data_IF_954153308401
#
_entry.id   IF_954153308401
#
_cell.length_a   1.000
_cell.length_b   1.000
_cell.length_c   1.000
_cell.angle_alpha   90.00
_cell.angle_beta   90.00
_cell.angle_gamma   90.00
#
_symmetry.space_group_name_H-M   'P 1'
#
loop_
_entity.id
_entity.type
_entity.pdbx_description
1 polymer ?
#
# COMPACT_ATOMS: atom_id res chain seq x y z
N UNK A 1 26.81 -21.13 0.86
CA UNK A 1 25.99 -20.50 -0.24
C UNK A 1 24.65 -20.03 0.00
N UNK A 2 24.09 -18.77 -0.39
CA UNK A 2 23.52 -18.52 0.13
C UNK A 2 21.97 -19.18 -0.84
N UNK A 3 21.35 -19.44 0.23
CA UNK A 3 20.05 -20.00 0.15
C UNK A 3 19.00 -19.34 -0.70
N UNK A 4 19.06 -19.78 -1.90
CA UNK A 4 17.78 -19.18 -2.71
C UNK A 4 16.40 -20.19 -2.25
N UNK A 5 15.40 -19.12 -2.83
CA UNK A 5 13.96 -19.84 -2.37
C UNK A 5 13.87 -20.55 -3.50
N UNK A 6 12.60 -21.85 -3.54
CA UNK A 6 12.61 -22.71 -4.03
C UNK A 6 11.37 -22.12 -5.15
N UNK A 7 11.37 -22.25 -6.13
CA UNK A 7 10.30 -21.96 -7.50
C UNK A 7 9.28 -22.39 -6.92
N UNK A 8 7.82 -21.82 -6.76
CA UNK A 8 6.65 -22.37 -6.80
C UNK A 8 5.74 -22.28 -7.20
N UNK A 9 4.81 -23.14 -8.05
CA UNK A 9 4.15 -23.11 -9.18
C UNK A 9 2.68 -23.09 -8.49
N UNK A 10 1.84 -22.06 -9.38
CA UNK A 10 0.48 -21.86 -8.67
C UNK A 10 -0.41 -20.90 -10.01
N UNK A 11 -1.39 -21.81 -10.23
CA UNK A 11 -2.08 -21.15 -10.98
C UNK A 11 -1.64 -21.42 -12.72
N UNK A 12 -0.31 -21.97 -12.48
CA UNK A 12 0.42 -21.69 -14.09
C UNK A 12 1.18 -21.00 -14.06
N UNK A 13 1.57 -20.28 -12.78
CA UNK A 13 2.61 -18.91 -13.37
C UNK A 13 3.83 -19.95 -11.87
N UNK A 14 5.12 -19.37 -12.11
CA UNK A 14 6.16 -20.53 -11.60
C UNK A 14 6.53 -18.78 -11.01
N UNK A 15 6.22 -18.61 -9.37
CA UNK A 15 6.74 -17.42 -8.91
C UNK A 15 8.08 -17.80 -8.16
N UNK A 16 8.99 -17.09 -7.88
CA UNK A 16 10.55 -16.91 -7.23
C UNK A 16 10.32 -17.26 -5.46
N UNK A 17 9.45 -16.84 -4.88
CA UNK A 17 9.17 -17.40 -3.74
C UNK A 17 7.84 -18.15 -3.48
N UNK A 18 7.86 -18.91 -2.48
CA UNK A 18 6.35 -19.86 -1.68
C UNK A 18 5.90 -18.10 -1.34
N UNK A 19 6.27 -16.91 -0.83
CA UNK A 19 5.71 -16.07 -0.06
C UNK A 19 4.58 -15.41 -1.42
N UNK A 20 5.59 -15.02 -2.78
CA UNK A 20 4.49 -14.23 -3.51
C UNK A 20 3.79 -15.04 -4.28
N UNK A 21 3.64 -16.89 -4.36
CA UNK A 21 3.14 -17.65 -4.40
C UNK A 21 2.01 -17.67 -3.47
N UNK A 22 1.56 -17.79 -2.19
CA UNK A 22 0.73 -17.37 -1.31
C UNK A 22 0.05 -15.92 -1.28
N UNK A 23 0.96 -14.71 -1.72
CA UNK A 23 -0.12 -13.50 -2.29
C UNK A 23 -1.49 -13.89 -3.54
N UNK A 24 -0.36 -14.41 -3.96
CA UNK A 24 -1.74 -15.04 -5.01
C UNK A 24 -2.52 -15.66 -4.86
N UNK A 25 -2.71 -16.41 -4.02
CA UNK A 25 -3.81 -17.54 -3.23
C UNK A 25 -4.79 -16.00 -2.32
N UNK A 26 -3.89 -15.55 -2.31
CA UNK A 26 -4.54 -14.35 -0.49
C UNK A 26 -5.61 -13.66 -2.47
N UNK A 27 -5.25 -13.14 -3.39
CA UNK A 27 -5.67 -12.00 -4.15
C UNK A 27 -7.34 -12.84 -4.91
N UNK A 28 -6.79 -14.52 -5.03
CA UNK A 28 -7.59 -15.42 -5.88
C UNK A 28 -9.06 -15.05 -4.87
N UNK A 29 -8.90 -15.69 -3.14
CA UNK A 29 -9.55 -15.72 -2.28
C UNK A 29 -10.56 -14.23 -2.17
N UNK A 30 -9.83 -12.93 -2.63
CA UNK A 30 -10.58 -11.71 -2.76
C UNK A 30 -11.39 -11.75 -3.76
N UNK A 31 -11.24 -12.73 -4.90
CA UNK A 31 -11.50 -12.77 -6.40
C UNK A 31 -11.03 -11.43 -7.11
N UNK A 32 -9.58 -11.12 -6.92
CA UNK A 32 -9.04 -9.96 -7.34
C UNK A 32 -7.80 -10.80 -8.56
N UNK A 33 -8.70 -9.75 -9.28
CA UNK A 33 -7.28 -10.23 -10.58
C UNK A 33 -6.28 -9.72 -10.30
N UNK A 34 -4.93 -10.34 -11.00
CA UNK A 34 -3.74 -10.19 -10.40
C UNK A 34 -2.61 -10.49 -11.81
N UNK A 35 -1.71 -9.82 -12.37
CA UNK A 35 -0.88 -10.63 -13.31
C UNK A 35 0.76 -10.74 -12.53
N UNK A 36 1.38 -11.47 -12.20
CA UNK A 36 2.82 -11.37 -11.76
C UNK A 36 3.87 -11.61 -12.93
N UNK A 37 4.51 -10.73 -12.23
CA UNK A 37 6.23 -9.99 -13.41
C UNK A 37 5.25 -9.93 -14.75
N UNK A 38 4.16 -8.63 -15.09
CA UNK A 38 3.60 -8.41 -16.20
C UNK A 38 5.18 -8.03 -16.88
N UNK A 39 5.94 -6.79 -16.46
CA UNK A 39 6.67 -6.33 -17.55
C UNK A 39 7.92 -5.56 -16.52
N UNK A 40 8.71 -5.66 -17.39
CA UNK A 40 10.15 -4.72 -16.38
C UNK A 40 10.11 -3.28 -16.88
N UNK A 41 10.47 -2.39 -16.14
CA UNK A 41 10.51 -1.28 -16.37
C UNK A 41 12.23 -0.70 -16.52
N UNK A 42 12.20 0.35 -16.87
CA UNK A 42 13.65 1.23 -16.27
C UNK A 42 12.81 2.36 -15.41
N UNK A 43 13.41 2.50 -14.35
CA UNK A 43 13.22 3.77 -13.53
C UNK A 43 13.85 4.88 -14.09
N UNK A 44 13.69 6.17 -13.57
CA UNK A 44 13.98 7.27 -14.02
C UNK A 44 15.24 7.86 -13.31
N UNK A 45 15.84 6.53 -12.23
CA UNK A 45 16.90 6.98 -11.56
C UNK A 45 17.88 5.57 -12.80
N UNK A 46 17.78 4.87 -13.68
CA UNK A 46 18.47 4.27 -14.27
C UNK A 46 18.40 2.86 -13.90
N UNK A 47 17.51 2.09 -12.75
CA UNK A 47 17.66 0.91 -12.44
C UNK A 47 16.68 0.32 -13.11
N UNK A 48 16.86 -1.01 -13.83
CA UNK A 48 16.09 -1.81 -14.56
C UNK A 48 15.41 -2.11 -13.05
N UNK A 49 13.90 -2.58 -13.09
CA UNK A 49 13.07 -3.19 -12.39
C UNK A 49 11.95 -4.03 -12.68
N UNK A 50 11.62 -5.09 -11.97
CA UNK A 50 10.30 -5.62 -12.48
C UNK A 50 9.70 -5.86 -11.50
N UNK A 51 7.93 -5.51 -10.93
CA UNK A 51 7.50 -5.77 -9.56
C UNK A 51 7.16 -7.10 -10.09
N UNK A 52 6.91 -6.92 -8.91
CA UNK A 52 5.87 -8.18 -8.27
C UNK A 52 4.66 -8.94 -8.74
N UNK A 53 3.83 -7.91 -8.35
CA UNK A 53 2.44 -8.11 -9.12
C UNK A 53 1.85 -6.73 -9.40
N UNK A 54 0.47 -6.85 -10.86
CA UNK A 54 -0.05 -5.35 -11.04
C UNK A 54 -1.52 -6.24 -10.41
N UNK A 55 -2.44 -5.51 -10.07
CA UNK A 55 -3.85 -5.37 -9.24
C UNK A 55 -4.41 -4.44 -10.26
N UNK A 56 -4.91 -4.73 -11.43
CA UNK A 56 -5.56 -4.19 -12.25
C UNK A 56 -7.28 -3.36 -12.12
N UNK A 57 -7.93 -4.33 -11.13
CA UNK A 57 -8.98 -3.95 -10.64
C UNK A 57 -8.81 -2.65 -9.25
N UNK A 58 -7.82 -2.75 -8.32
CA UNK A 58 -7.41 -1.59 -7.99
C UNK A 58 -6.35 -0.48 -8.05
N UNK A 59 -5.94 -0.84 -9.60
CA UNK A 59 -5.02 0.24 -10.40
C UNK A 59 -3.94 0.52 -10.15
N UNK A 60 -2.98 -0.87 -9.09
CA UNK A 60 -1.84 -0.31 -8.13
C UNK A 60 -0.88 -1.67 -8.29
N UNK A 61 0.42 -1.26 -8.32
CA UNK A 61 1.62 -2.29 -8.27
C UNK A 61 1.61 -2.52 -6.35
N UNK A 62 1.47 -4.54 -6.32
CA UNK A 62 1.77 -5.07 -5.14
C UNK A 62 2.94 -5.48 -5.20
N UNK A 63 4.23 -5.27 -3.91
CA UNK A 63 5.70 -5.78 -4.19
C UNK A 63 5.38 -6.73 -2.79
N UNK A 64 6.17 -7.59 -2.95
CA UNK A 64 6.30 -8.71 -1.52
C UNK A 64 8.01 -9.06 -1.03
N UNK A 65 7.89 -8.24 -0.41
CA UNK A 65 9.27 -8.70 1.01
C UNK A 65 9.37 -9.41 1.94
N UNK A 66 9.99 -10.66 1.73
CA UNK A 66 10.48 -11.72 2.59
C UNK A 66 11.06 -11.07 4.31
N UNK A 67 11.86 -10.23 4.26
CA UNK A 67 12.46 -9.37 5.00
C UNK A 67 11.85 -8.14 5.71
N UNK A 68 12.21 -7.25 6.17
CA UNK A 68 11.82 -5.88 6.92
C UNK A 68 12.57 -5.18 5.24
N UNK A 69 11.58 -4.03 4.60
CA UNK A 69 12.20 -3.42 3.30
C UNK A 69 13.53 -2.31 3.92
N UNK A 70 14.45 -2.30 3.11
CA UNK A 70 15.46 -1.45 3.01
C UNK A 70 15.22 -0.04 2.69
N UNK A 71 15.78 1.39 2.88
CA UNK A 71 15.41 2.33 2.34
C UNK A 71 15.43 2.32 0.88
N UNK A 72 16.88 1.15 0.05
CA UNK A 72 16.65 1.51 -1.06
C UNK A 72 15.11 0.07 -1.26
N UNK A 73 14.53 -0.19 -1.09
CA UNK A 73 13.72 -1.05 -1.67
C UNK A 73 12.42 0.58 -1.14
N UNK A 74 11.96 1.28 -0.50
CA UNK A 74 11.06 1.88 -0.38
C UNK A 74 11.67 3.23 -1.26
N UNK A 75 12.82 3.74 -1.64
CA UNK A 75 13.21 4.42 -2.41
C UNK A 75 12.39 3.69 -4.21
N UNK A 76 13.01 2.33 -4.47
CA UNK A 76 12.03 1.81 -5.89
C UNK A 76 10.64 1.78 -6.01
N UNK A 77 10.28 1.82 -4.75
CA UNK A 77 8.59 1.46 -4.55
C UNK A 77 8.53 2.96 -4.69
N UNK A 78 8.96 4.60 -4.23
CA UNK A 78 8.63 5.43 -4.39
C UNK A 78 8.69 5.87 -5.97
N UNK A 79 10.00 5.48 -6.39
CA UNK A 79 9.94 5.94 -7.89
C UNK A 79 9.02 5.13 -9.02
N UNK A 80 9.36 3.73 -8.79
CA UNK A 80 8.00 3.20 -9.64
C UNK A 80 6.30 3.93 -9.36
N UNK A 81 6.00 4.14 -8.31
CA UNK A 81 4.90 5.17 -8.07
C UNK A 81 4.64 6.36 -9.01
N UNK A 82 6.08 7.00 -8.63
CA UNK A 82 6.45 8.68 -9.51
C UNK A 82 5.91 7.85 -10.96
N UNK A 83 6.98 7.05 -11.48
CA UNK A 83 7.25 6.56 -12.90
C UNK A 83 6.21 6.49 -13.52
N UNK A 84 5.07 5.36 -13.24
CA UNK A 84 3.99 4.59 -13.62
C UNK A 84 2.58 5.18 -13.21
N UNK A 85 2.58 6.44 -12.17
CA UNK A 85 1.75 7.27 -11.70
C UNK A 85 0.82 5.87 -10.91
N UNK A 86 0.61 5.40 -10.81
CA UNK A 86 0.20 4.46 -9.72
C UNK A 86 0.39 4.45 -7.96
N UNK A 87 -0.38 3.48 -7.71
CA UNK A 87 0.07 3.39 -5.95
C UNK A 87 0.87 2.14 -6.26
N UNK A 88 1.90 1.76 -5.07
CA UNK A 88 2.83 0.84 -4.41
C UNK A 88 2.52 0.38 -3.70
N UNK A 89 2.08 -0.80 -3.16
CA UNK A 89 1.83 -1.44 -2.29
C UNK A 89 3.60 -2.11 -1.59
N UNK A 90 3.93 -2.04 -0.28
CA UNK A 90 4.79 -3.17 -0.41
C UNK A 90 4.63 -3.84 0.91
N UNK A 91 4.23 -5.09 0.57
CA UNK A 91 3.79 -6.12 2.09
C UNK A 91 5.03 -6.92 2.31
N UNK A 92 5.56 -6.88 3.76
CA UNK A 92 6.80 -7.39 4.13
C UNK A 92 6.75 -8.27 5.37
N UNK A 93 7.42 -8.58 5.52
CA UNK A 93 7.52 -10.32 6.49
C UNK A 93 6.37 -11.67 6.06
N UNK A 94 6.28 -12.28 6.77
CA UNK A 94 5.24 -13.26 6.83
C UNK A 94 3.77 -13.22 6.85
N UNK A 95 3.17 -13.68 5.86
CA UNK A 95 1.61 -13.18 5.78
C UNK A 95 0.97 -13.78 6.93
N UNK A 96 0.93 -12.87 8.15
CA UNK A 96 0.30 -13.61 9.36
C UNK A 96 -0.56 -12.54 9.89
N UNK A 97 -2.11 -12.68 10.41
CA UNK A 97 -3.02 -11.95 11.14
C UNK A 97 -2.91 -12.69 12.40
N UNK A 98 -3.54 -11.84 13.22
CA UNK A 98 -3.61 -12.10 14.81
C UNK A 98 -5.06 -11.18 14.90
N UNK A 99 -6.29 -12.79 15.70
CA UNK A 99 -7.67 -12.05 15.76
C UNK A 99 -7.59 -11.16 16.70
N UNK A 100 -8.34 -10.10 17.39
CA UNK A 100 -8.45 -9.22 17.89
C UNK A 100 -9.86 -8.91 18.37
N UNK A 101 -10.17 -9.35 20.17
CA UNK A 101 -11.77 -8.67 20.13
C UNK A 101 -11.81 -7.83 21.22
N UNK A 102 -12.77 -7.30 21.35
CA UNK A 102 -12.79 -6.13 22.27
C UNK A 102 -14.65 -6.11 22.40
N UNK A 103 -14.75 -6.04 23.51
CA UNK A 103 -16.64 -6.01 23.31
C UNK A 103 -17.18 -6.77 22.71
N UNK A 104 -17.77 -6.12 22.13
CA UNK A 104 -18.65 -6.87 20.43
C UNK A 104 -17.93 -7.05 19.34
N UNK A 105 -16.87 -6.62 19.73
CA UNK A 105 -16.10 -6.41 18.32
C UNK A 105 -15.10 -6.98 18.10
N UNK A 106 -14.72 -8.12 16.79
CA UNK A 106 -13.69 -8.76 16.13
C UNK A 106 -13.31 -8.46 15.03
N UNK A 107 -11.80 -7.84 15.13
CA UNK A 107 -11.26 -7.61 14.02
C UNK A 107 -9.86 -8.71 13.68
N UNK A 108 -9.17 -8.40 13.24
CA UNK A 108 -7.77 -9.33 12.45
C UNK A 108 -7.23 -8.13 11.97
N UNK A 109 -5.80 -7.79 12.68
CA UNK A 109 -4.75 -7.09 12.80
C UNK A 109 -3.44 -8.01 12.24
N UNK A 110 -2.61 -7.07 10.88
CA UNK A 110 -1.73 -7.77 10.63
C UNK A 110 -0.95 -8.19 12.04
N UNK A 111 -0.39 -9.60 12.24
CA UNK A 111 0.37 -9.80 13.12
C UNK A 111 2.08 -8.99 13.16
N UNK A 112 2.48 -9.35 14.62
CA UNK A 112 3.95 -8.68 14.77
C UNK A 112 5.01 -9.19 13.47
N UNK A 113 5.54 -8.20 12.88
CA UNK A 113 6.41 -9.05 11.51
C UNK A 113 6.03 -8.35 10.45
N UNK A 114 4.79 -8.60 10.05
CA UNK A 114 3.98 -8.53 8.78
C UNK A 114 3.30 -6.66 8.45
N UNK A 115 4.44 -6.05 7.98
CA UNK A 115 3.52 -4.96 7.50
C UNK A 115 3.20 -4.83 5.97
N UNK A 116 2.40 -3.49 5.85
CA UNK A 116 2.25 -3.16 4.60
C UNK A 116 2.33 -1.72 3.88
N UNK A 117 3.12 -0.89 3.70
CA UNK A 117 3.38 0.14 3.29
C UNK A 117 3.06 0.56 2.10
N UNK A 118 2.27 1.84 1.79
CA UNK A 118 1.99 2.39 0.68
C UNK A 118 2.61 3.46 0.30
N UNK A 119 3.20 3.40 -0.71
CA UNK A 119 3.86 4.86 -1.80
C UNK A 119 2.85 5.46 -3.27
N UNK A 120 2.38 6.42 -2.95
CA UNK A 120 1.98 7.61 -3.66
C UNK A 120 2.61 8.57 -4.01
N UNK A 121 3.68 8.53 -4.69
CA UNK A 121 4.74 9.41 -5.07
C UNK A 121 4.16 10.55 -5.09
N UNK A 122 3.77 11.23 -6.60
CA UNK A 122 3.47 12.55 -6.68
C UNK A 122 1.93 12.30 -6.24
N UNK A 123 1.49 13.00 -5.09
CA UNK A 123 0.17 12.73 -3.95
C UNK A 123 -1.19 13.21 -5.37
N UNK A 124 -0.26 14.61 -6.28
CA UNK A 124 -1.57 14.78 -6.60
C UNK A 124 -1.84 14.57 -7.87
N UNK A 125 -1.17 13.77 -8.54
CA UNK A 125 -1.14 12.94 -9.62
C UNK A 125 -2.13 11.19 -9.07
N UNK A 126 -2.46 11.10 -7.94
CA UNK A 126 -3.18 9.56 -7.50
C UNK A 126 -3.89 10.05 -6.39
N UNK A 127 -4.42 11.52 -6.80
CA UNK A 127 -5.47 12.43 -5.64
C UNK A 127 -6.94 11.55 -5.37
N UNK A 128 -6.88 10.33 -6.49
CA UNK A 128 -8.60 9.83 -6.39
C UNK A 128 -8.17 8.51 -6.42
N UNK A 129 -7.37 7.63 -6.01
CA UNK A 129 -6.90 5.87 -6.73
C UNK A 129 -8.13 5.21 -6.30
N UNK A 130 -7.92 4.44 -6.79
CA UNK A 130 -8.89 3.32 -6.72
C UNK A 130 -9.18 2.58 -5.95
N UNK A 131 -7.34 2.26 -5.06
CA UNK A 131 -6.89 1.46 -4.69
C UNK A 131 -7.14 1.91 -2.79
N UNK A 132 -7.28 2.83 -2.76
CA UNK A 132 -7.47 3.35 -1.43
C UNK A 132 -9.34 3.34 -1.07
N UNK A 133 -9.95 3.26 -0.06
CA UNK A 133 -11.58 3.61 0.07
C UNK A 133 -11.73 4.84 0.46
N UNK A 134 -10.79 5.62 0.90
CA UNK A 134 -11.28 6.85 0.90
C UNK A 134 -10.27 8.05 -0.12
N UNK A 135 -10.34 8.97 -0.38
CA UNK A 135 -9.45 10.01 -1.67
C UNK A 135 -8.06 10.42 -0.34
N UNK A 136 -6.71 9.62 -0.84
CA UNK A 136 -5.37 9.42 -0.14
C UNK A 136 -5.47 11.17 0.41
N UNK A 137 -6.28 11.79 0.32
CA UNK A 137 -6.51 13.23 0.75
C UNK A 137 -7.65 13.78 1.45
N UNK A 138 -8.80 12.55 1.64
CA UNK A 138 -9.77 12.89 2.27
C UNK A 138 -9.80 12.76 3.43
N UNK A 139 -9.26 14.39 4.07
CA UNK A 139 -9.41 14.39 5.58
C UNK A 139 -10.57 13.76 6.66
N UNK A 140 -9.86 12.70 7.00
CA UNK A 140 -10.59 12.01 8.21
C UNK A 140 -8.77 12.28 9.67
N UNK A 141 -9.42 13.40 10.39
CA UNK A 141 -8.89 13.23 11.72
C UNK A 141 -8.28 13.24 12.81
N UNK A 142 -6.85 12.78 11.89
CA UNK A 142 -4.93 13.05 12.96
C UNK A 142 -4.36 13.84 12.73
N UNK A 143 -4.44 14.69 11.16
CA UNK A 143 -3.98 16.13 10.70
C UNK A 143 -4.96 17.02 10.26
N UNK A 144 -5.79 17.91 10.31
CA UNK A 144 -6.45 18.63 9.93
C UNK A 144 -6.09 19.22 8.31
N UNK A 145 -6.68 20.22 7.69
CA UNK A 145 -6.22 21.04 6.16
C UNK A 145 -7.58 21.51 5.70
N UNK A 146 -8.68 21.93 5.50
CA UNK A 146 -8.66 23.51 5.06
C UNK A 146 -8.82 24.64 5.95
N UNK A 147 -9.58 24.32 7.19
CA UNK A 147 -9.98 25.64 7.71
C UNK A 147 -8.71 26.47 8.12
N UNK A 148 -7.33 25.78 9.13
CA UNK A 148 -6.30 25.87 9.79
C UNK A 148 -5.19 26.59 8.38
N UNK A 149 -5.05 26.07 7.43
CA UNK A 149 -4.07 26.83 6.48
C UNK A 149 -4.80 28.05 6.21
N UNK A 150 -5.96 28.70 6.15
CA UNK A 150 -5.97 29.95 5.83
C UNK A 150 -5.54 30.73 7.02
N UNK A 151 -6.47 30.01 8.00
CA UNK A 151 -5.52 30.95 9.89
C UNK A 151 -4.05 30.86 9.63
N UNK A 152 -3.28 30.20 9.07
CA UNK A 152 -1.81 30.25 9.11
C UNK A 152 -1.17 31.12 8.17
N UNK A 153 -2.00 31.12 6.90
CA UNK A 153 -1.52 31.70 5.69
C UNK A 153 -2.40 32.79 5.41
N UNK A 154 -2.89 33.42 5.81
CA UNK A 154 -4.04 34.58 5.36
C UNK A 154 -3.89 35.53 4.34
N UNK A 155 -2.48 35.25 3.92
CA UNK A 155 -2.22 36.20 2.37
C UNK A 155 -2.01 35.30 1.80
N UNK A 156 -2.54 34.01 1.47
CA UNK A 156 -2.60 32.78 0.30
C UNK A 156 -4.07 32.52 -0.06
N UNK A 157 -3.83 33.06 -1.17
CA UNK A 157 -5.50 32.55 -2.01
C UNK A 157 -5.14 31.25 -2.02
N UNK A 158 -6.45 29.93 -1.87
CA UNK A 158 -6.56 28.47 -1.93
C UNK A 158 -7.27 28.45 -3.20
N UNK A 159 -7.18 27.90 -4.19
CA UNK A 159 -8.44 28.17 -5.23
C UNK A 159 -9.27 27.16 -4.90
N UNK A 160 -11.01 27.52 -5.26
CA UNK A 160 -12.06 26.90 -4.26
C UNK A 160 -12.31 25.58 -5.12
N UNK A 161 -11.83 25.23 -6.31
CA UNK A 161 -11.70 24.29 -7.37
C UNK A 161 -10.82 23.15 -7.69
N UNK A 162 -11.18 22.20 -7.33
CA UNK A 162 -10.10 21.17 -7.48
C UNK A 162 -9.56 21.18 -8.79
N UNK A 163 -8.07 20.99 -9.04
CA UNK A 163 -7.33 20.94 -9.49
C UNK A 163 -6.02 20.82 -9.55
N UNK A 164 -5.18 20.29 -10.20
CA UNK A 164 -3.69 19.98 -9.55
C UNK A 164 -2.56 20.98 -9.32
N UNK A 165 -3.05 22.42 -9.72
CA UNK A 165 -2.48 23.51 -9.26
C UNK A 165 -3.07 23.70 -7.75
N UNK A 166 -4.27 23.40 -7.50
CA UNK A 166 -4.80 23.60 -6.04
C UNK A 166 -3.89 22.56 -4.87
N UNK A 167 -3.94 21.02 -5.67
CA UNK A 167 -3.43 20.56 -4.91
C UNK A 167 -2.22 20.10 -4.40
N UNK A 168 -1.51 20.69 -5.28
CA UNK A 168 0.07 20.86 -5.07
C UNK A 168 0.08 22.01 -4.03
N UNK A 169 -0.18 23.02 -4.37
CA UNK A 169 -0.02 24.23 -3.23
C UNK A 169 -0.80 23.36 -1.92
N UNK A 170 -1.69 23.04 -1.90
CA UNK A 170 -2.40 22.57 -0.44
C UNK A 170 -1.04 21.34 0.40
N UNK A 171 -0.39 20.63 -0.64
CA UNK A 171 1.10 19.54 -0.25
C UNK A 171 1.79 20.99 0.08
N UNK A 172 2.47 21.97 -0.45
CA UNK A 172 3.11 23.21 -0.25
C UNK A 172 3.10 23.90 0.90
N UNK A 173 1.85 24.20 1.43
CA UNK A 173 1.02 24.48 2.59
C UNK A 173 1.36 23.72 4.16
N UNK A 174 0.82 22.79 3.66
CA UNK A 174 1.23 21.35 4.84
C UNK A 174 2.50 21.27 4.88
N UNK A 175 3.50 21.35 4.11
CA UNK A 175 5.08 21.01 4.69
C UNK A 175 5.13 22.13 5.09
N UNK A 176 5.27 23.51 4.69
CA UNK A 176 5.53 24.73 5.30
C UNK A 176 5.03 24.70 6.96
N UNK A 177 3.81 24.43 7.04
CA UNK A 177 3.73 24.84 8.12
C UNK A 177 3.98 23.67 9.52
N UNK A 178 4.03 22.26 9.01
CA UNK A 178 4.86 21.50 9.55
C UNK A 178 6.67 21.58 9.99
N UNK A 179 6.80 21.70 8.74
CA UNK A 179 8.46 22.33 8.94
C UNK A 179 8.31 23.67 10.08
N UNK A 180 7.34 24.47 10.33
CA UNK A 180 7.65 26.05 10.74
C UNK A 180 7.21 25.23 12.24
N UNK A 181 6.30 24.15 12.59
CA UNK A 181 5.22 23.86 13.79
C UNK A 181 6.82 23.27 14.46
N UNK A 182 7.26 21.49 13.81
CA UNK A 182 8.09 21.21 14.28
C UNK A 182 9.10 20.84 14.10
N UNK A 183 10.15 21.74 13.09
CA UNK A 183 11.83 22.32 12.83
C UNK A 183 11.97 20.55 12.00
N UNK A 184 11.14 19.90 11.32
CA UNK A 184 11.15 18.92 10.64
C UNK A 184 10.75 18.43 9.78
N UNK A 185 11.26 17.71 8.48
CA UNK A 185 10.20 17.20 6.93
C UNK A 185 8.52 16.72 7.96
N UNK A 186 7.91 16.63 6.83
CA UNK A 186 6.72 16.14 7.11
C UNK A 186 6.96 14.90 7.23
N UNK A 187 6.34 13.72 8.05
CA UNK A 187 6.97 12.62 7.48
C UNK A 187 5.96 11.81 6.24
N UNK A 188 4.79 12.25 6.74
CA UNK A 188 4.02 11.92 5.28
C UNK A 188 4.78 11.90 4.28
N UNK A 189 5.43 12.86 3.93
CA UNK A 189 6.24 13.44 2.21
C UNK A 189 7.26 12.68 1.73
N UNK A 190 8.16 12.12 3.11
CA UNK A 190 9.39 11.46 2.82
C UNK A 190 9.53 10.58 1.73
N UNK A 191 9.02 9.48 1.25
CA UNK A 191 8.84 9.02 -0.11
C UNK A 191 7.38 9.31 -1.17
N UNK A 192 7.32 10.31 -1.50
CA UNK A 192 6.22 10.78 -2.10
C UNK A 192 5.26 11.29 -0.28
N UNK A 193 3.61 11.16 -0.91
CA UNK A 193 2.97 10.77 -0.02
C UNK A 193 2.68 9.06 0.13
N UNK A 194 3.26 8.84 0.99
CA UNK A 194 3.58 7.46 2.43
C UNK A 194 2.79 7.69 3.35
N UNK A 195 2.31 5.73 3.64
CA UNK A 195 1.17 5.65 4.32
C UNK A 195 2.14 4.04 5.14
N UNK A 196 2.33 4.55 6.32
CA UNK A 196 2.54 2.95 7.15
C UNK A 196 1.73 2.26 7.70
N UNK A 197 1.66 0.83 7.87
CA UNK A 197 0.83 0.21 8.65
C UNK A 197 -0.83 0.24 7.67
N UNK A 198 -0.87 -0.10 6.35
CA UNK A 198 -2.12 -0.44 5.81
C UNK A 198 -2.55 -1.23 5.78
N UNK A 199 -3.88 -1.88 5.78
CA UNK A 199 -4.78 -2.31 5.64
C UNK A 199 -5.76 -2.91 4.49
N UNK A 200 -6.18 -3.97 4.67
CA UNK A 200 -6.76 -4.52 3.20
C UNK A 200 -8.59 -3.85 4.00
N UNK A 201 -9.73 -3.76 3.13
CA UNK A 201 -10.64 -3.33 4.06
C UNK A 201 -11.70 -4.24 2.80
N UNK A 202 -12.95 -4.22 3.21
CA UNK A 202 -14.23 -4.26 2.54
C UNK A 202 -15.04 -2.90 2.56
N UNK A 203 -15.44 -2.29 1.58
CA UNK A 203 -16.21 -0.90 1.98
C UNK A 203 -17.45 -1.31 2.06
N UNK A 204 -18.44 -0.45 1.58
CA UNK A 204 -20.17 -0.71 2.15
C UNK A 204 -20.66 -0.92 0.87
N UNK A 205 -19.56 -0.80 0.24
CA UNK A 205 -20.50 -1.56 -1.56
C UNK A 205 -19.59 -2.68 -1.84
N UNK A 206 -19.32 -3.33 -0.92
CA UNK A 206 -18.47 -4.76 -1.31
C UNK A 206 -16.97 -4.66 -1.95
N UNK A 207 -16.78 -3.36 -2.04
CA UNK A 207 -15.47 -3.60 -2.39
C UNK A 207 -14.34 -3.42 -2.15
N UNK A 208 -12.79 -4.61 -2.35
CA UNK A 208 -12.04 -4.77 -1.75
C UNK A 208 -10.97 -3.42 -1.76
N UNK A 209 -10.38 -2.64 -0.96
CA UNK A 209 -9.51 -1.42 -1.05
C UNK A 209 -8.54 -1.79 0.04
N UNK A 210 -7.99 -0.76 -0.07
CA UNK A 210 -6.70 -0.36 1.28
C UNK A 210 -7.06 0.80 2.35
N UNK A 211 -6.84 0.34 3.54
CA UNK A 211 -7.62 2.03 4.16
C UNK A 211 -5.95 2.04 5.49
N UNK A 212 -5.76 2.65 6.55
CA UNK A 212 -5.49 2.91 7.26
C UNK A 212 -5.63 2.24 9.04
N UNK A 213 -7.32 2.17 8.82
CA UNK A 213 -7.59 0.52 9.97
C UNK A 213 -8.09 -0.54 9.32
N UNK A 214 -8.45 -1.49 9.77
CA UNK A 214 -8.93 -2.47 9.58
C UNK A 214 -10.73 -2.32 9.50
N UNK A 215 -11.44 -3.25 9.46
CA UNK A 215 -12.77 -3.24 9.12
C UNK A 215 -13.43 -3.00 10.56
N UNK A 216 -14.53 -3.18 10.85
CA UNK A 216 -14.94 -3.23 12.57
C UNK A 216 -15.40 -4.38 13.11
N UNK A 217 -14.98 -5.82 12.05
CA UNK A 217 -15.90 -6.90 11.89
C UNK A 217 -14.56 -8.03 10.88
N UNK A 218 -14.93 -9.32 11.08
CA UNK A 218 -14.51 -10.22 10.34
C UNK A 218 -15.09 -10.06 9.18
N UNK A 219 -14.08 -10.10 8.14
CA UNK A 219 -14.43 -10.16 7.06
C UNK A 219 -13.87 -11.02 6.38
N UNK A 220 -14.42 -11.15 4.79
CA UNK A 220 -13.76 -12.16 4.16
C UNK A 220 -12.12 -12.11 3.69
N UNK A 221 -11.63 -11.09 4.35
CA UNK A 221 -10.07 -10.88 4.46
C UNK A 221 -9.73 -11.68 5.28
N UNK A 222 -10.17 -12.32 6.57
CA UNK A 222 -9.38 -12.77 7.11
C UNK A 222 -9.60 -14.57 6.64
N UNK A 223 -10.39 -14.79 6.17
CA UNK A 223 -10.27 -16.10 5.06
C UNK A 223 -9.64 -16.56 4.30
N UNK A 224 -8.87 -14.99 3.14
CA UNK A 224 -8.49 -14.52 2.44
C UNK A 224 -6.86 -15.24 2.89
N UNK A 225 -6.24 -14.64 4.21
CA UNK A 225 -5.00 -14.99 4.95
C UNK A 225 -5.33 -15.93 5.13
N UNK A 226 -6.28 -17.19 5.92
CA UNK A 226 -6.07 -18.00 6.33
C UNK A 226 -6.12 -19.35 5.24
N UNK A 227 -6.48 -18.71 4.25
CA UNK A 227 -6.15 -19.82 2.86
C UNK A 227 -4.97 -19.02 2.17
N UNK A 228 -4.51 -18.29 2.23
CA UNK A 228 -2.91 -18.21 1.92
C UNK A 228 -2.06 -18.63 2.90
N UNK A 229 -1.95 -18.41 4.11
CA UNK A 229 -1.28 -18.83 5.08
C UNK A 229 -0.94 -20.78 5.18
N UNK A 230 -2.48 -21.20 5.03
CA UNK A 230 -2.61 -22.82 4.78
C UNK A 230 -2.06 -23.51 2.73
N UNK A 231 -1.95 -22.69 2.54
CA UNK A 231 -1.73 -22.85 1.02
C UNK A 231 -0.46 -23.81 0.94
N UNK A 232 -0.76 -24.64 0.68
CA UNK A 232 0.12 -25.86 -0.28
C UNK A 232 0.52 -26.09 -1.60
N UNK A 233 1.66 -26.54 -1.86
CA UNK A 233 2.12 -26.31 -3.80
C UNK A 233 3.36 -27.16 -3.48
N UNK A 234 2.91 -27.78 -4.57
CA UNK A 234 3.53 -29.49 -5.42
C UNK A 234 4.80 -29.19 -4.87
N UNK A 235 5.82 -28.18 -4.73
CA UNK A 235 7.27 -28.61 -4.96
C UNK A 235 8.07 -27.84 -3.64
N UNK A 236 7.51 -28.76 -2.12
CA UNK A 236 7.96 -28.12 -0.63
C UNK A 236 7.46 -29.03 0.22
N UNK A 237 6.37 -29.60 0.20
CA UNK A 237 5.75 -30.30 1.72
C UNK A 237 6.39 -32.27 1.44
N UNK A 238 7.41 -31.95 2.34
CA UNK A 238 7.33 -32.97 2.90
C UNK A 238 7.10 -32.65 4.76
N UNK A 239 6.09 -33.60 5.04
CA UNK A 239 5.64 -32.33 6.51
C UNK A 239 6.41 -33.05 7.32
#
# INVERSE_FOLDING_TARGET
MPMSPIETVYRGCKFRSRLEARWAVFFESLKLKWDYEPEGFTLSSGVKYLPDFWLPQLDCWFEVKGPEPTDLDRKKAYQLSVDSKKIVVLASGQIKTTKMAFKNYEWEWPSDGFRMELFAGQAWEVWNAKSFDHAFWSWTLETDLPPFISDQFPDREIPQIDSEAQRKLLIELDEIYYQKKYSKQHPRYRWGRYQDNVNWVITTNDDVKFASEPNDSLTIIADAYSAAKKARFEHGECG
#
